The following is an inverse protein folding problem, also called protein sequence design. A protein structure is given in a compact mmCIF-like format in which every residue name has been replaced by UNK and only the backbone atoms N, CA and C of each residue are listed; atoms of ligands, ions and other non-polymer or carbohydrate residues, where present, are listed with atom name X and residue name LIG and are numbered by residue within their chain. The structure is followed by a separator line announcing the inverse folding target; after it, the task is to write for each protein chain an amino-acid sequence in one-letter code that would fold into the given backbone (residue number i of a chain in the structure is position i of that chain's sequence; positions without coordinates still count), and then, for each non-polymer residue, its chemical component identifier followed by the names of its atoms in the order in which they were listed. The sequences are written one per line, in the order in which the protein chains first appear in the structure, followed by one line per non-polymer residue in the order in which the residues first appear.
data_IF_228844873201
#
_entry.id   IF_228844873201
#
_cell.length_a   1.000
_cell.length_b   1.000
_cell.length_c   1.000
_cell.angle_alpha   90.00
_cell.angle_beta   90.00
_cell.angle_gamma   90.00
#
_symmetry.space_group_name_H-M   'P 1'
#
loop_
_entity.id
_entity.type
_entity.pdbx_description
1 polymer ?
#
# COMPACT_ATOMS: atom_id res chain seq x y z
N UNK A 1 3.16 -9.85 8.45
CA UNK A 1 1.42 -10.11 8.80
C UNK A 1 1.18 -10.77 7.53
N UNK A 2 0.49 -11.42 7.03
CA UNK A 2 -0.32 -11.82 5.78
C UNK A 2 -0.96 -10.64 5.27
N UNK A 3 -1.20 -10.99 4.27
CA UNK A 3 -1.79 -9.84 3.24
C UNK A 3 -3.36 -9.74 3.94
N UNK A 4 -4.22 -10.53 4.03
CA UNK A 4 -5.53 -10.06 5.12
C UNK A 4 -5.47 -9.11 5.69
N UNK A 5 -4.81 -9.18 6.89
CA UNK A 5 -4.00 -8.21 7.76
C UNK A 5 -3.44 -7.38 7.20
N UNK A 6 -2.63 -6.92 6.10
CA UNK A 6 -2.12 -5.62 5.49
C UNK A 6 -2.97 -5.14 5.02
N UNK A 7 -4.06 -5.93 4.02
CA UNK A 7 -5.72 -5.58 4.27
C UNK A 7 -5.95 -4.24 4.55
N UNK A 8 -6.26 -4.87 5.99
CA UNK A 8 -7.03 -4.41 7.12
C UNK A 8 -6.57 -2.81 7.77
N UNK A 9 -4.75 -3.09 7.77
CA UNK A 9 -4.07 -1.79 7.64
C UNK A 9 -4.29 -0.54 6.69
N UNK A 10 -4.48 -1.19 5.84
CA UNK A 10 -5.09 -0.19 4.47
C UNK A 10 -5.87 0.36 4.56
N UNK A 11 -6.79 -0.27 5.15
CA UNK A 11 -8.63 -0.09 5.22
C UNK A 11 -8.39 1.00 6.76
N UNK A 12 -7.53 1.33 7.34
CA UNK A 12 -7.38 2.32 8.73
C UNK A 12 -6.76 2.82 8.31
N UNK A 13 -6.45 3.23 7.04
CA UNK A 13 -5.55 4.42 6.46
C UNK A 13 -4.19 4.48 6.75
N UNK A 14 -3.62 3.45 7.70
CA UNK A 14 -2.21 2.76 7.46
C UNK A 14 -1.28 2.35 6.31
N UNK A 15 -0.42 3.03 5.97
CA UNK A 15 0.70 2.09 4.84
C UNK A 15 1.76 1.43 5.21
N UNK A 16 1.59 -0.12 4.35
CA UNK A 16 2.06 -1.37 3.76
C UNK A 16 3.30 -1.25 3.53
N UNK A 17 4.66 -1.92 3.51
CA UNK A 17 5.05 -2.31 2.87
C UNK A 17 5.27 -4.09 2.92
N UNK A 18 6.47 -4.95 1.72
CA UNK A 18 6.85 -5.99 2.04
C UNK A 18 8.31 -5.99 2.31
N UNK A 19 8.84 -7.15 3.15
CA UNK A 19 10.04 -7.04 3.81
C UNK A 19 10.97 -6.98 2.59
N UNK A 20 11.07 -7.92 1.35
CA UNK A 20 11.40 -8.04 0.10
C UNK A 20 12.15 -6.97 -0.48
N UNK A 21 10.63 -5.76 -0.24
CA UNK A 21 10.87 -4.75 -1.33
C UNK A 21 12.06 -3.35 -1.52
N UNK A 22 12.37 -3.53 -2.78
CA UNK A 22 13.77 -2.26 -2.89
C UNK A 22 13.55 -1.32 -3.03
N UNK A 23 13.58 -1.00 -1.86
CA UNK A 23 13.80 0.64 -1.34
C UNK A 23 13.04 1.22 -0.45
N UNK A 24 13.46 1.89 0.74
CA UNK A 24 13.31 2.61 1.69
C UNK A 24 12.20 3.17 2.01
N UNK A 25 11.54 3.64 0.98
CA UNK A 25 10.13 4.42 1.10
C UNK A 25 9.41 3.33 -0.35
N UNK A 26 9.12 2.11 -0.39
CA UNK A 26 8.16 1.65 -1.37
C UNK A 26 7.14 0.89 -0.73
N UNK A 27 5.83 1.58 -0.70
CA UNK A 27 4.81 1.07 0.20
C UNK A 27 2.98 1.29 -0.17
N UNK A 28 2.83 0.46 0.11
CA UNK A 28 1.08 0.74 -0.34
C UNK A 28 -0.14 1.44 0.75
N UNK A 29 -1.11 2.41 0.04
CA UNK A 29 -1.83 2.81 0.74
C UNK A 29 -2.66 3.06 0.03
N UNK A 30 -3.99 2.85 0.72
CA UNK A 30 -5.60 3.23 0.31
C UNK A 30 -6.28 4.38 0.05
N UNK A 31 -6.65 4.72 -1.52
CA UNK A 31 -6.74 6.08 -1.40
C UNK A 31 -8.40 6.17 -1.28
N UNK A 32 -9.20 6.57 -0.63
CA UNK A 32 -10.69 7.11 -0.84
C UNK A 32 -10.66 8.02 -1.43
N UNK A 33 -11.87 8.82 -2.12
CA UNK A 33 -12.06 9.06 -2.78
C UNK A 33 -13.14 10.74 -1.70
N UNK A 34 -12.03 11.86 -1.84
CA UNK A 34 -13.30 12.93 -1.92
C UNK A 34 -13.19 13.90 -2.67
N UNK A 35 -14.09 15.49 -2.31
CA UNK A 35 -14.15 16.40 -3.20
C UNK A 35 -12.97 16.84 -3.89
N UNK A 36 -12.19 16.34 -3.94
CA UNK A 36 -10.85 16.75 -4.84
C UNK A 36 -10.61 15.59 -5.87
N UNK A 37 -10.76 14.67 -5.68
CA UNK A 37 -10.25 12.98 -5.63
C UNK A 37 -10.88 13.03 -7.29
N UNK A 38 -9.93 12.56 -8.43
CA UNK A 38 -9.82 12.22 -9.89
C UNK A 38 -10.44 11.17 -10.23
N UNK A 39 -10.05 9.73 -8.68
CA UNK A 39 -11.09 8.91 -9.08
C UNK A 39 -12.48 8.58 -7.99
N UNK A 40 -13.50 8.01 -8.29
CA UNK A 40 -14.31 7.89 -7.93
C UNK A 40 -14.84 7.01 -6.69
N UNK A 41 -13.81 6.02 -6.89
CA UNK A 41 -13.51 4.56 -6.10
C UNK A 41 -12.42 4.48 -5.29
N UNK A 42 -12.86 3.84 -4.44
CA UNK A 42 -10.98 4.07 -3.40
C UNK A 42 -10.78 2.52 -4.45
N UNK A 43 -9.01 2.95 -3.59
CA UNK A 43 -8.05 1.96 -4.71
C UNK A 43 -6.79 1.69 -3.94
N UNK A 44 -5.89 0.77 -4.24
CA UNK A 44 -4.79 0.79 -3.28
C UNK A 44 -3.52 1.61 -4.60
N UNK A 45 -2.92 2.16 -4.25
CA UNK A 45 -1.38 2.55 -4.99
C UNK A 45 -0.22 2.31 -4.23
N UNK A 46 0.44 2.44 -4.82
CA UNK A 46 2.04 1.90 -4.78
C UNK A 46 3.32 3.03 -4.85
N UNK A 47 3.51 3.73 -4.08
CA UNK A 47 5.10 4.53 -4.01
C UNK A 47 6.20 4.16 -4.52
N UNK A 48 6.70 4.36 -5.93
CA UNK A 48 7.37 3.56 -6.36
C UNK A 48 8.64 4.22 -6.29
N UNK A 49 10.02 3.91 -6.02
CA UNK A 49 11.50 4.49 -5.91
C UNK A 49 11.34 6.16 -6.37
N UNK A 50 10.95 6.47 -8.14
CA UNK A 50 10.99 7.86 -8.70
C UNK A 50 10.09 8.50 -8.27
N UNK A 51 8.64 8.29 -7.06
CA UNK A 51 7.80 8.96 -6.46
C UNK A 51 6.64 9.20 -7.10
N UNK A 52 6.57 8.78 -8.06
CA UNK A 52 4.81 8.74 -9.11
C UNK A 52 4.07 7.69 -8.37
N UNK A 53 3.26 8.12 -7.89
CA UNK A 53 2.04 7.22 -7.42
C UNK A 53 0.97 6.73 -8.57
N UNK A 54 1.69 5.26 -8.77
CA UNK A 54 0.35 4.54 -9.11
C UNK A 54 -0.50 3.51 -9.10
N UNK A 55 -1.28 3.29 -9.41
CA UNK A 55 -2.34 2.39 -8.93
C UNK A 55 -2.01 1.11 -8.68
N UNK A 56 -2.06 0.23 -7.89
CA UNK A 56 -1.17 -1.29 -7.65
C UNK A 56 -2.75 -2.60 -7.37
N UNK A 57 -2.03 -3.96 -8.14
CA UNK A 57 -2.95 -4.49 -8.03
C UNK A 57 -2.08 -5.95 -7.55
N UNK A 58 -2.59 -6.35 -7.07
CA UNK A 58 -1.86 -7.67 -6.12
C UNK A 58 -1.83 -8.74 -7.04
N UNK A 59 -0.33 -9.40 -7.35
CA UNK A 59 -0.02 -10.09 -7.82
C UNK A 59 -0.57 -11.47 -6.72
N UNK A 60 -0.32 -12.84 -7.21
CA UNK A 60 -0.24 -13.79 -6.38
C UNK A 60 0.74 -14.29 -5.86
N UNK A 61 1.69 -13.83 -6.29
CA UNK A 61 2.95 -13.74 -5.08
C UNK A 61 2.86 -12.42 -3.57
N UNK A 62 1.86 -12.10 -3.84
CA UNK A 62 1.72 -10.70 -2.91
C UNK A 62 0.67 -10.98 -2.39
N UNK A 63 -0.84 -11.69 -2.76
CA UNK A 63 -1.58 -12.17 -1.71
C UNK A 63 -1.60 -13.36 -0.87
N UNK A 64 -0.36 -14.13 -1.53
CA UNK A 64 0.36 -15.27 -0.69
C UNK A 64 1.61 -15.20 0.14
N UNK A 65 2.11 -13.87 0.04
CA UNK A 65 2.73 -12.88 1.12
C UNK A 65 2.74 -13.22 2.74
N UNK A 66 3.54 -13.52 3.60
CA UNK A 66 3.58 -12.84 5.32
C UNK A 66 4.79 -12.21 5.65
N UNK A 67 5.23 -11.37 4.69
CA UNK A 67 6.39 -10.67 5.09
C UNK A 67 5.63 -8.89 4.55
N UNK A 68 4.31 -8.71 5.21
CA UNK A 68 4.21 -7.36 5.24
C UNK A 68 4.63 -6.65 6.66
N UNK A 69 4.74 -5.90 6.84
CA UNK A 69 4.60 -4.44 7.53
C UNK A 69 4.08 -3.21 7.69
N UNK A 70 4.12 -2.81 8.63
CA UNK A 70 3.93 -1.70 8.87
C UNK A 70 4.99 -0.70 8.17
N UNK A 71 4.54 0.93 7.59
CA UNK A 71 5.01 1.53 7.50
C UNK A 71 5.41 2.47 8.61
N UNK A 72 6.01 2.28 9.45
CA UNK A 72 6.38 3.74 10.37
C UNK A 72 6.08 4.97 10.12
N UNK A 73 5.15 5.90 10.44
CA UNK A 73 5.16 7.54 10.57
C UNK A 73 6.05 7.87 11.25
N UNK A 74 7.53 8.02 10.65
CA UNK A 74 8.79 8.61 11.52
C UNK A 74 7.99 10.21 11.30
N UNK A 75 8.16 10.88 11.94
CA UNK A 75 8.08 12.45 12.45
C UNK A 75 8.52 13.01 10.81
#
# INVERSE_FOLDING_TARGET
MDFGQALDELRQGKTVTRSGWNGKRQFLALQVPDEHSKMRRPYIYISPVDGDLVPWVASQSDLLAEDWLLVDAQS
#
